data_IF_759103907788
#
_entry.id   IF_759103907788
#
_cell.length_a   1.000
_cell.length_b   1.000
_cell.length_c   1.000
_cell.angle_alpha   90.00
_cell.angle_beta   90.00
_cell.angle_gamma   90.00
#
_symmetry.space_group_name_H-M   'P 1'
#
loop_
_entity.id
_entity.type
_entity.pdbx_description
1 polymer ?
#
# COMPACT_ATOMS: atom_id res chain seq x y z
N UNK A 1 -50.26 -4.59 46.11
CA UNK A 1 -49.44 -5.73 45.44
C UNK A 1 -48.93 -4.47 44.35
N UNK A 2 -48.41 -3.65 44.32
CA UNK A 2 -47.61 -2.92 43.59
C UNK A 2 -46.53 -3.12 42.89
N UNK A 3 -45.49 -3.60 43.41
CA UNK A 3 -44.34 -4.18 43.22
C UNK A 3 -43.54 -5.10 41.95
N UNK A 4 -44.72 -5.61 41.58
CA UNK A 4 -44.02 -7.56 40.64
C UNK A 4 -44.54 -7.10 39.24
N UNK A 5 -45.31 -5.90 39.37
CA UNK A 5 -45.28 -5.54 37.69
C UNK A 5 -44.12 -4.47 37.20
N UNK A 6 -43.17 -3.59 37.93
CA UNK A 6 -42.55 -3.07 37.59
C UNK A 6 -41.43 -3.63 37.45
N UNK A 7 -40.45 -4.87 38.05
CA UNK A 7 -39.78 -5.88 38.01
C UNK A 7 -39.74 -6.77 36.86
N UNK A 8 -41.48 -6.80 36.20
CA UNK A 8 -41.50 -7.47 35.02
C UNK A 8 -41.52 -6.98 34.25
N UNK A 9 -42.21 -5.63 34.01
CA UNK A 9 -41.79 -5.00 32.90
C UNK A 9 -40.37 -4.06 32.74
N UNK A 10 -39.15 -4.22 33.99
CA UNK A 10 -37.97 -3.62 33.55
C UNK A 10 -37.44 -5.52 33.08
N UNK A 11 -37.71 -6.29 33.34
CA UNK A 11 -37.34 -7.51 32.81
C UNK A 11 -37.64 -7.65 31.92
N UNK A 12 -38.97 -7.14 31.30
CA UNK A 12 -39.44 -7.37 30.00
C UNK A 12 -38.57 -6.47 29.04
N UNK A 13 -38.54 -5.16 29.10
CA UNK A 13 -37.33 -4.32 28.95
C UNK A 13 -36.26 -4.86 28.46
N UNK A 14 -35.12 -5.49 29.11
CA UNK A 14 -34.08 -5.79 29.16
C UNK A 14 -34.08 -6.98 28.24
N UNK A 15 -34.62 -7.87 28.33
CA UNK A 15 -34.87 -8.49 27.16
C UNK A 15 -35.15 -8.07 25.74
N UNK A 16 -36.06 -7.67 25.44
CA UNK A 16 -36.22 -6.73 24.95
C UNK A 16 -35.23 -6.04 23.72
N UNK A 17 -34.66 -5.26 24.60
CA UNK A 17 -32.91 -4.68 24.49
C UNK A 17 -32.05 -5.64 23.97
N UNK A 18 -31.99 -6.49 24.72
CA UNK A 18 -30.93 -7.92 24.38
C UNK A 18 -31.14 -8.16 23.14
N UNK A 19 -32.91 -8.34 23.02
CA UNK A 19 -32.74 -9.36 21.55
C UNK A 19 -32.88 -8.26 20.30
N UNK A 20 -32.79 -6.83 20.67
CA UNK A 20 -32.49 -6.27 19.41
C UNK A 20 -31.19 -6.08 19.69
N UNK A 21 -30.43 -6.14 20.51
CA UNK A 21 -28.61 -6.15 20.65
C UNK A 21 -28.11 -7.30 19.94
N UNK A 22 -28.83 -8.44 20.15
CA UNK A 22 -28.54 -9.76 19.90
C UNK A 22 -29.08 -9.89 17.79
N UNK A 23 -29.93 -9.55 17.69
CA UNK A 23 -30.29 -9.30 15.96
C UNK A 23 -29.21 -8.55 15.63
N UNK A 24 -28.67 -7.36 15.99
CA UNK A 24 -28.03 -6.20 15.40
C UNK A 24 -26.51 -7.23 15.41
N UNK A 25 -26.18 -7.93 16.08
CA UNK A 25 -24.81 -9.10 16.27
C UNK A 25 -25.20 -9.31 14.79
N UNK A 26 -25.88 -10.29 14.92
CA UNK A 26 -26.10 -11.17 13.98
C UNK A 26 -25.69 -10.79 12.27
N UNK A 27 -26.55 -8.96 12.18
CA UNK A 27 -26.08 -8.59 10.93
C UNK A 27 -25.09 -7.78 10.95
N UNK A 28 -23.77 -8.04 11.86
CA UNK A 28 -22.56 -7.55 12.03
C UNK A 28 -21.94 -8.32 11.61
N UNK A 29 -21.15 -8.19 10.34
CA UNK A 29 -20.00 -9.15 9.55
C UNK A 29 -18.82 -9.70 10.81
N UNK A 30 -19.24 -10.72 11.47
CA UNK A 30 -18.54 -11.49 12.37
C UNK A 30 -17.18 -11.80 11.92
N UNK A 31 -16.36 -11.36 11.19
CA UNK A 31 -15.12 -12.16 10.33
C UNK A 31 -14.53 -11.39 10.90
N UNK A 32 -13.88 -11.73 11.99
CA UNK A 32 -12.46 -11.15 12.65
C UNK A 32 -11.38 -12.01 12.00
N UNK A 33 -11.83 -12.88 10.80
CA UNK A 33 -10.62 -13.70 10.21
C UNK A 33 -10.94 -13.28 8.46
N UNK A 34 -11.65 -12.35 8.27
CA UNK A 34 -11.75 -11.95 6.71
C UNK A 34 -10.23 -11.23 6.31
N UNK A 35 -9.16 -11.51 5.63
CA UNK A 35 -8.28 -10.93 5.73
C UNK A 35 -8.55 -9.84 4.77
N UNK A 36 -8.26 -8.17 5.40
CA UNK A 36 -8.75 -7.39 4.97
C UNK A 36 -8.39 -6.55 3.74
N UNK A 37 -7.29 -7.28 3.36
CA UNK A 37 -6.00 -6.70 2.04
C UNK A 37 -6.76 -7.34 1.06
N UNK A 38 -7.63 -6.43 0.20
CA UNK A 38 -8.12 -6.59 -1.08
C UNK A 38 -6.90 -6.74 -2.02
N UNK A 39 -6.63 -7.72 -2.57
CA UNK A 39 -5.85 -8.18 -3.61
C UNK A 39 -6.02 -7.56 -4.86
N UNK A 40 -5.47 -6.58 -5.72
CA UNK A 40 -5.86 -5.97 -7.45
C UNK A 40 -5.09 -7.07 -7.75
N UNK A 41 -5.09 -7.04 -9.54
CA UNK A 41 -4.57 -7.51 -10.47
C UNK A 41 -3.68 -6.58 -11.01
N UNK A 42 -2.18 -6.31 -11.46
CA UNK A 42 -1.56 -5.57 -11.99
C UNK A 42 -0.96 -6.13 -12.59
N UNK A 43 -0.80 -6.73 -13.26
CA UNK A 43 -0.32 -7.34 -14.60
C UNK A 43 -0.76 -6.39 -15.67
N UNK A 44 -1.84 -6.26 -15.94
CA UNK A 44 -2.49 -6.20 -17.35
C UNK A 44 -2.74 -4.23 -17.09
N UNK A 45 -2.68 -3.32 -15.81
CA UNK A 45 -2.37 -2.34 -15.67
C UNK A 45 -0.99 -2.24 -15.89
N UNK A 46 0.00 -3.10 -15.59
CA UNK A 46 1.55 -2.59 -15.94
C UNK A 46 1.91 -2.96 -17.01
N UNK A 47 0.84 -3.63 -18.32
CA UNK A 47 1.36 -3.84 -19.36
C UNK A 47 0.76 -2.41 -20.17
N UNK A 48 -0.42 -1.76 -19.83
CA UNK A 48 -1.28 -0.68 -20.20
C UNK A 48 0.05 0.53 -19.93
N UNK A 49 0.21 0.66 -18.89
CA UNK A 49 1.24 1.61 -18.42
C UNK A 49 2.40 1.69 -18.88
N UNK A 50 3.35 0.09 -19.36
CA UNK A 50 4.55 -0.10 -20.20
C UNK A 50 4.09 0.50 -21.57
N UNK A 51 2.97 0.82 -22.34
CA UNK A 51 2.74 1.15 -23.48
C UNK A 51 2.66 2.97 -23.48
N UNK A 52 1.80 3.33 -22.78
CA UNK A 52 1.42 4.76 -22.08
C UNK A 52 2.86 5.52 -21.39
N UNK A 53 4.16 4.58 -20.72
CA UNK A 53 4.90 5.81 -20.02
C UNK A 53 6.05 5.86 -21.36
N UNK A 54 6.40 7.21 -21.22
CA UNK A 54 7.63 7.50 -21.72
C UNK A 54 8.88 6.97 -21.44
N UNK A 55 9.10 5.95 -20.28
CA UNK A 55 10.06 5.94 -19.45
C UNK A 55 10.08 4.35 -19.73
N UNK A 56 11.22 3.45 -19.29
CA UNK A 56 10.84 2.13 -18.69
C UNK A 56 10.34 1.66 -18.04
N UNK A 57 9.10 1.45 -17.88
CA UNK A 57 7.94 1.15 -16.22
C UNK A 57 8.58 -0.18 -16.18
N UNK A 58 8.88 -0.34 -15.01
CA UNK A 58 9.19 -1.41 -14.03
C UNK A 58 8.18 -1.87 -13.35
N UNK A 59 7.91 -2.95 -13.23
CA UNK A 59 7.00 -3.82 -12.15
C UNK A 59 7.46 -5.00 -12.11
N UNK A 60 7.25 -5.79 -10.47
CA UNK A 60 7.70 -7.04 -10.63
C UNK A 60 7.43 -7.97 -10.97
N UNK A 61 8.24 -8.85 -10.89
CA UNK A 61 7.80 -10.54 -11.83
C UNK A 61 8.66 -11.49 -10.68
N UNK A 62 8.00 -12.42 -10.69
CA UNK A 62 8.53 -13.66 -9.74
C UNK A 62 8.38 -13.21 -8.17
N UNK A 63 8.27 -12.49 -7.60
CA UNK A 63 7.46 -12.27 -6.25
C UNK A 63 6.71 -13.33 -5.25
N UNK A 64 6.73 -13.73 -4.49
CA UNK A 64 6.54 -14.72 -3.93
C UNK A 64 4.60 -14.42 -3.71
N UNK A 65 3.65 -15.25 -3.42
CA UNK A 65 2.36 -15.20 -2.95
C UNK A 65 2.23 -14.32 -2.45
N UNK A 66 2.91 -14.18 -1.10
CA UNK A 66 2.65 -13.30 0.32
C UNK A 66 2.88 -12.08 -0.02
N UNK A 67 2.95 -11.92 -1.34
CA UNK A 67 3.71 -10.18 -1.59
C UNK A 67 2.21 -10.06 -2.60
N UNK A 68 1.03 -9.15 -1.63
CA UNK A 68 0.06 -8.93 -1.86
C UNK A 68 -0.62 -7.33 -2.70
N UNK A 69 -0.61 -7.23 -3.99
CA UNK A 69 -0.79 -5.81 -4.58
C UNK A 69 -2.11 -5.49 -4.02
N UNK A 70 -1.92 -4.63 -3.52
CA UNK A 70 -3.36 -3.47 -3.29
C UNK A 70 -3.77 -2.32 -4.08
N UNK A 71 -2.94 -2.13 -4.40
CA UNK A 71 -2.94 -0.33 -5.09
C UNK A 71 -2.13 -0.67 -6.67
N UNK A 72 -2.55 -0.07 -7.78
CA UNK A 72 -2.10 0.16 -8.90
C UNK A 72 -2.68 1.14 -9.57
N UNK A 73 -2.07 1.87 -10.45
CA UNK A 73 -2.49 2.95 -10.79
C UNK A 73 -1.63 4.08 -12.00
N UNK A 74 -1.63 4.33 -13.20
CA UNK A 74 -0.69 5.19 -13.80
C UNK A 74 -1.35 6.30 -14.34
N UNK A 75 -0.83 7.90 -14.07
CA UNK A 75 -1.41 8.79 -13.58
C UNK A 75 -0.59 9.45 -15.31
N UNK A 76 -0.94 9.74 -15.88
CA UNK A 76 -0.41 10.19 -17.27
C UNK A 76 -0.13 12.12 -16.86
N UNK A 77 1.06 12.33 -17.56
CA UNK A 77 1.25 14.04 -17.16
C UNK A 77 0.06 15.21 -17.35
N UNK A 78 -1.00 15.01 -18.18
CA UNK A 78 -1.94 15.61 -18.39
C UNK A 78 -2.52 15.77 -17.51
N UNK A 79 -2.99 14.55 -16.01
CA UNK A 79 -3.77 14.11 -15.51
C UNK A 79 -3.51 14.94 -14.37
N UNK A 80 -1.42 14.89 -14.40
CA UNK A 80 -0.60 14.44 -12.45
C UNK A 80 -0.66 16.25 -12.17
N UNK A 81 -0.94 17.50 -12.44
CA UNK A 81 -0.85 18.70 -12.16
C UNK A 81 0.23 19.37 -12.50
N UNK A 82 1.26 18.94 -13.26
CA UNK A 82 2.93 19.10 -13.20
C UNK A 82 3.75 18.26 -12.26
N UNK A 83 3.06 16.82 -11.93
CA UNK A 83 3.81 15.74 -11.32
C UNK A 83 4.36 14.74 -12.72
N UNK A 84 4.01 15.09 -13.93
CA UNK A 84 4.86 14.30 -14.81
C UNK A 84 4.03 12.79 -15.16
N UNK A 85 4.63 12.37 -15.69
CA UNK A 85 4.24 10.76 -15.52
C UNK A 85 4.03 10.21 -14.78
N UNK A 86 3.26 9.47 -14.08
CA UNK A 86 3.44 8.93 -12.67
C UNK A 86 2.88 7.10 -12.34
N UNK A 87 3.49 6.39 -12.02
CA UNK A 87 3.34 4.93 -11.84
C UNK A 87 3.27 4.17 -10.35
N UNK A 88 2.17 4.31 -9.74
CA UNK A 88 2.50 3.40 -8.43
C UNK A 88 1.89 2.27 -8.57
N UNK A 89 2.67 1.60 -7.70
CA UNK A 89 2.05 -0.25 -7.59
C UNK A 89 2.56 -0.27 -6.12
N UNK A 90 1.18 -0.30 -5.01
CA UNK A 90 1.31 -0.62 -3.81
C UNK A 90 1.10 -2.51 -3.46
N UNK A 91 1.76 -2.70 -2.27
CA UNK A 91 1.71 -4.26 -1.84
C UNK A 91 1.67 -4.32 -0.43
N UNK A 92 0.86 -5.45 0.45
CA UNK A 92 1.58 -5.46 1.39
C UNK A 92 2.70 -6.41 1.67
N UNK A 93 3.49 -6.50 2.03
CA UNK A 93 4.65 -7.52 2.08
C UNK A 93 4.43 -8.44 3.25
N UNK A 94 5.48 -9.52 3.22
CA UNK A 94 5.08 -11.08 4.14
C UNK A 94 4.66 -10.75 5.19
N UNK A 95 5.61 -9.74 5.86
CA UNK A 95 5.71 -9.52 7.09
C UNK A 95 4.79 -8.33 7.59
N UNK A 96 3.78 -8.53 6.42
CA UNK A 96 2.53 -7.06 6.81
C UNK A 96 2.86 -5.75 6.77
N UNK A 97 4.30 -5.38 6.35
CA UNK A 97 4.19 -3.95 6.28
C UNK A 97 3.77 -3.54 5.03
N UNK A 98 3.79 -1.82 4.69
CA UNK A 98 3.36 -1.81 3.48
C UNK A 98 5.06 -1.35 2.09
N UNK A 99 4.64 -1.80 1.28
CA UNK A 99 5.43 -1.14 0.38
C UNK A 99 4.84 -0.81 -1.24
N UNK A 100 5.60 0.00 -1.65
CA UNK A 100 5.20 0.36 -3.24
C UNK A 100 6.29 0.88 -4.02
N UNK A 101 6.13 0.44 -5.53
CA UNK A 101 6.92 0.74 -6.73
C UNK A 101 6.66 2.29 -6.93
N UNK A 102 6.93 3.28 -7.01
CA UNK A 102 6.78 4.67 -7.21
C UNK A 102 8.26 5.10 -8.84
N UNK A 103 7.20 5.21 -9.33
CA UNK A 103 7.84 6.18 -10.93
C UNK A 103 7.80 7.67 -10.99
N UNK A 104 8.32 8.43 -11.37
CA UNK A 104 8.00 9.53 -12.07
C UNK A 104 8.99 10.00 -13.13
N UNK A 105 8.69 10.80 -13.94
CA UNK A 105 9.95 11.44 -15.23
C UNK A 105 9.69 13.06 -14.19
N UNK A 106 9.84 12.81 -13.05
CA UNK A 106 10.26 14.55 -12.55
C UNK A 106 11.46 13.88 -11.40
N UNK A 107 11.80 15.50 -11.55
CA UNK A 107 13.45 15.08 -9.98
C UNK A 107 13.45 14.26 -9.20
N UNK A 108 14.45 13.65 -8.81
CA UNK A 108 14.67 12.86 -7.66
C UNK A 108 13.79 13.44 -6.26
N UNK A 109 14.35 14.24 -6.63
CA UNK A 109 14.54 15.06 -4.93
C UNK A 109 12.82 15.43 -4.70
N UNK A 110 12.04 15.57 -5.51
CA UNK A 110 10.96 16.08 -6.19
C UNK A 110 10.00 14.71 -5.53
N UNK A 111 10.39 13.88 -6.27
CA UNK A 111 9.80 12.76 -6.27
C UNK A 111 9.79 12.36 -4.77
N UNK A 112 11.15 12.07 -4.56
CA UNK A 112 11.50 11.65 -2.85
C UNK A 112 10.77 12.23 -1.89
N UNK A 113 10.47 14.28 -1.84
CA UNK A 113 9.88 14.75 -1.10
C UNK A 113 8.39 14.51 -1.09
N UNK A 114 8.16 14.14 -2.02
CA UNK A 114 6.26 13.94 -2.54
C UNK A 114 5.73 12.70 -1.58
N UNK A 115 6.53 11.33 -1.41
CA UNK A 115 6.70 10.16 -1.45
C UNK A 115 7.30 10.25 0.25
N UNK A 116 8.80 10.89 0.80
CA UNK A 116 8.93 10.14 1.87
C UNK A 116 9.45 11.08 2.60
N UNK A 117 8.07 11.85 3.38
CA UNK A 117 8.21 13.35 4.49
C UNK A 117 9.79 12.88 5.35
N UNK A 118 10.70 14.15 5.18
CA UNK A 118 11.69 14.00 6.11
C UNK A 118 12.65 13.06 5.93
N UNK A 119 12.56 12.83 4.60
CA UNK A 119 14.01 11.92 4.00
C UNK A 119 15.38 12.32 4.23
N UNK A 120 15.96 11.28 4.85
CA UNK A 120 17.42 11.64 4.95
C UNK A 120 18.38 10.68 4.12
N UNK A 121 19.62 10.86 3.77
CA UNK A 121 20.13 10.03 3.31
C UNK A 121 20.47 8.93 4.74
N UNK A 122 20.61 7.51 4.40
CA UNK A 122 21.04 6.01 4.93
C UNK A 122 21.46 5.16 4.72
N UNK A 123 22.55 5.62 3.23
CA UNK A 123 23.35 4.77 2.56
C UNK A 123 23.09 4.13 1.32
N UNK A 124 23.48 3.29 1.28
CA UNK A 124 22.98 2.75 -0.27
C UNK A 124 22.95 0.91 -0.29
N UNK A 125 22.08 0.31 -0.85
CA UNK A 125 22.21 -1.28 -0.81
C UNK A 125 21.50 -1.68 -2.49
N UNK A 126 22.53 -2.67 -2.74
CA UNK A 126 22.52 -3.76 -4.01
C UNK A 126 21.17 -4.30 -3.92
N UNK A 127 20.26 -4.22 -5.26
CA UNK A 127 19.85 -5.16 -5.70
C UNK A 127 19.52 -5.26 -7.20
N UNK A 128 19.06 -6.21 -7.40
CA UNK A 128 18.57 -6.54 -9.33
C UNK A 128 19.85 -6.07 -9.80
N UNK A 129 21.27 -6.34 -9.62
CA UNK A 129 22.88 -5.76 -9.93
C UNK A 129 22.50 -4.12 -10.09
N UNK A 130 21.71 -3.37 -9.41
CA UNK A 130 21.91 -2.18 -9.29
C UNK A 130 21.98 -1.46 -8.13
N UNK A 131 22.94 -0.15 -7.71
CA UNK A 131 22.75 0.19 -6.46
C UNK A 131 21.65 1.23 -6.18
N UNK A 132 21.52 1.22 -5.02
CA UNK A 132 19.93 2.01 -4.64
C UNK A 132 20.71 2.87 -3.53
N UNK A 133 20.12 4.17 -3.50
CA UNK A 133 20.20 4.65 -1.98
C UNK A 133 19.49 4.90 -1.45
N UNK A 134 19.83 4.64 -0.13
CA UNK A 134 19.01 4.61 1.03
C UNK A 134 18.04 5.70 1.44
N UNK A 135 17.12 5.63 1.39
CA UNK A 135 16.28 7.05 2.47
C UNK A 135 15.73 6.74 3.41
N UNK A 136 15.60 7.33 4.79
CA UNK A 136 14.96 7.20 5.62
C UNK A 136 14.14 8.34 6.35
N UNK A 137 13.05 8.30 5.89
CA UNK A 137 12.02 9.19 6.19
C UNK A 137 11.53 9.31 7.69
N UNK A 138 10.63 10.30 8.32
CA UNK A 138 9.83 10.16 9.33
C UNK A 138 8.90 9.05 9.90
N UNK A 139 7.88 8.09 8.59
CA UNK A 139 7.35 7.10 9.40
C UNK A 139 7.65 6.40 7.60
N UNK A 140 8.81 6.19 6.62
CA UNK A 140 8.77 5.45 5.65
C UNK A 140 10.14 5.41 5.27
N UNK A 141 10.51 4.33 4.68
CA UNK A 141 11.88 4.34 4.24
C UNK A 141 11.63 4.42 2.32
N UNK A 142 13.08 4.40 1.58
CA UNK A 142 12.64 4.30 0.11
C UNK A 142 14.15 4.09 -0.09
N UNK A 143 14.23 3.08 -0.94
CA UNK A 143 15.28 2.76 -1.85
C UNK A 143 15.46 3.65 -3.54
N UNK A 144 16.02 4.65 -3.29
CA UNK A 144 15.91 4.94 -4.58
C UNK A 144 16.75 5.00 -5.89
N UNK A 145 16.75 5.12 -6.83
CA UNK A 145 17.66 4.35 -8.45
C UNK A 145 16.73 5.70 -9.28
N UNK A 146 17.95 5.96 -9.90
CA UNK A 146 17.47 6.54 -11.98
C UNK A 146 17.52 5.19 -12.76
N UNK A 147 16.25 5.14 -13.12
CA UNK A 147 16.01 4.60 -14.54
C UNK A 147 15.85 5.16 -15.82
N UNK A 148 16.97 5.50 -16.57
CA UNK A 148 16.84 6.18 -18.49
C UNK A 148 16.06 7.69 -17.23
N UNK A 149 14.88 8.24 -17.83
CA UNK A 149 14.35 9.51 -18.03
C UNK A 149 13.86 9.14 -16.70
N UNK A 150 13.42 8.56 -16.30
CA UNK A 150 12.79 8.48 -14.50
C UNK A 150 13.11 7.92 -13.17
N UNK A 151 12.67 8.56 -12.29
CA UNK A 151 13.90 8.24 -11.27
C UNK A 151 12.27 6.84 -10.20
N UNK A 152 13.05 5.84 -10.04
CA UNK A 152 12.24 4.45 -9.50
C UNK A 152 12.38 5.25 -7.65
N UNK A 153 11.69 5.05 -6.69
CA UNK A 153 11.46 4.81 -5.55
C UNK A 153 11.39 3.49 -5.13
N UNK A 154 11.09 2.49 -4.49
CA UNK A 154 10.51 1.50 -3.43
C UNK A 154 10.32 1.93 -2.63
N UNK A 155 9.50 2.22 -2.23
CA UNK A 155 8.88 2.87 -0.56
C UNK A 155 7.93 2.04 0.47
N UNK A 156 8.00 2.70 1.35
CA UNK A 156 7.09 2.32 2.69
C UNK A 156 7.45 2.34 4.14
N UNK A 157 6.83 1.16 4.68
CA UNK A 157 6.94 0.70 5.91
C UNK A 157 8.11 -0.33 6.14
N UNK A 158 8.25 -0.85 5.45
CA UNK A 158 8.99 -2.51 5.29
C UNK A 158 10.22 -2.10 5.71
N UNK A 159 10.68 -3.23 5.83
CA UNK A 159 12.23 -3.14 6.53
C UNK A 159 13.53 -2.78 5.14
N UNK A 160 14.62 -2.12 4.81
CA UNK A 160 15.33 -2.17 3.88
C UNK A 160 15.63 -3.35 3.14
N UNK A 161 15.23 -4.78 3.88
CA UNK A 161 15.32 -5.93 3.36
C UNK A 161 14.45 -6.70 2.36
N UNK A 162 13.11 -5.94 2.72
CA UNK A 162 11.80 -6.53 1.96
C UNK A 162 11.72 -5.06 1.00
N UNK A 163 11.69 -4.11 0.88
CA UNK A 163 11.60 -3.02 -0.14
C UNK A 163 13.27 -3.44 -1.27
N UNK A 164 14.32 -4.43 -0.35
CA UNK A 164 15.02 -4.74 -1.88
C UNK A 164 15.15 -5.96 -2.25
N UNK A 165 13.88 -7.14 -1.82
CA UNK A 165 13.42 -8.13 -2.24
C UNK A 165 12.41 -7.30 -3.32
N UNK A 166 11.52 -6.41 -2.77
CA UNK A 166 10.54 -6.11 -4.08
C UNK A 166 11.32 -5.28 -5.03
N UNK A 167 12.81 -4.40 -5.48
CA UNK A 167 13.41 -3.86 -5.88
C UNK A 167 14.10 -5.27 -6.92
N UNK A 168 14.63 -6.21 -6.37
CA UNK A 168 14.59 -7.62 -7.06
C UNK A 168 14.04 -7.96 -8.44
N UNK A 169 12.96 -7.79 -7.94
CA UNK A 169 11.73 -8.30 -8.64
C UNK A 169 11.30 -7.12 -10.09
N UNK A 170 11.85 -6.28 -10.05
CA UNK A 170 11.88 -5.31 -11.36
C UNK A 170 12.10 -5.53 -12.47
N UNK A 171 11.52 -5.32 -13.29
CA UNK A 171 11.62 -5.89 -14.58
C UNK A 171 11.02 -4.99 -15.79
#
# INVERSE_FOLDING_TARGET
>A
MRGRQTVRDMVLSMLAVGFVVWIGYLFLPHDANSDPVHVVEYKVAAASAKRAAPYPLLAPDGLSDKWRATSVSYTPADLSGGKGNAWHLGFVTPSGQYAAVEQADVPRDKLLADKVAGAQPDGTSDAAGRTWDREQGDKARALAARNGSATTLVTGTASYEELAELAQALK
#
